data_IF_260243365555
#
_entry.id   IF_260243365555
#
_cell.length_a   1.000
_cell.length_b   1.000
_cell.length_c   1.000
_cell.angle_alpha   90.00
_cell.angle_beta   90.00
_cell.angle_gamma   90.00
#
_symmetry.space_group_name_H-M   'P 1'
#
loop_
_entity.id
_entity.type
_entity.pdbx_description
1 polymer ?
#
# COMPACT_ATOMS: atom_id res chain seq x y z
N UNK A 1 -8.29 5.65 80.38
CA UNK A 1 -8.88 6.86 78.84
C UNK A 1 -7.81 6.22 78.27
N UNK A 2 -7.78 4.89 77.01
CA UNK A 2 -6.46 5.60 76.16
C UNK A 2 -7.48 5.63 74.67
N UNK A 3 -7.15 6.69 74.10
CA UNK A 3 -7.05 7.32 73.22
C UNK A 3 -6.87 6.65 72.01
N UNK A 4 -7.75 6.21 71.31
CA UNK A 4 -7.44 5.66 69.72
C UNK A 4 -7.17 6.48 68.48
N UNK A 5 -6.09 6.61 68.41
CA UNK A 5 -5.47 7.21 66.63
C UNK A 5 -6.18 6.85 65.37
N UNK A 6 -6.78 7.64 64.99
CA UNK A 6 -7.09 6.98 63.60
C UNK A 6 -6.15 6.98 62.52
N UNK A 7 -6.01 5.76 62.03
CA UNK A 7 -4.80 5.35 60.54
C UNK A 7 -5.55 5.79 59.30
N UNK A 8 -4.93 6.81 58.87
CA UNK A 8 -5.69 7.34 57.46
C UNK A 8 -4.48 6.51 56.46
N UNK A 9 -4.98 5.81 56.00
CA UNK A 9 -4.43 5.27 54.60
C UNK A 9 -4.86 5.68 53.30
N UNK A 10 -3.63 6.33 52.73
CA UNK A 10 -3.71 7.55 51.57
C UNK A 10 -3.71 6.30 50.40
N UNK A 11 -4.74 5.62 49.60
CA UNK A 11 -4.38 5.75 48.25
C UNK A 11 -4.40 6.91 47.34
N UNK A 12 -2.91 6.26 46.92
CA UNK A 12 -2.26 6.75 45.74
C UNK A 12 -2.54 6.03 44.48
N UNK A 13 -3.79 6.66 43.80
CA UNK A 13 -4.02 6.63 42.56
C UNK A 13 -3.01 6.61 41.31
N UNK A 14 -2.00 5.38 40.98
CA UNK A 14 -1.20 5.50 39.98
C UNK A 14 -2.18 5.90 38.48
N UNK A 15 -2.02 7.03 37.81
CA UNK A 15 -3.10 7.28 36.77
C UNK A 15 -1.42 6.79 35.69
N UNK A 16 -2.00 5.52 34.87
CA UNK A 16 -1.17 5.24 33.86
C UNK A 16 -1.61 5.79 32.50
N UNK A 17 -0.77 7.23 32.20
CA UNK A 17 -1.28 7.70 31.12
C UNK A 17 -0.70 6.97 29.80
N UNK A 18 -1.65 6.24 29.17
CA UNK A 18 -1.15 5.47 27.94
C UNK A 18 -1.47 6.67 26.47
N UNK A 19 0.09 6.99 26.70
CA UNK A 19 -0.20 7.98 25.33
C UNK A 19 0.12 7.51 24.39
N UNK A 20 -1.08 7.34 23.22
CA UNK A 20 -1.44 6.73 22.42
C UNK A 20 -0.44 7.55 21.23
N UNK A 21 0.69 7.16 20.95
CA UNK A 21 1.05 7.93 19.82
C UNK A 21 1.16 7.31 18.51
N UNK A 22 -0.09 8.14 18.05
CA UNK A 22 -0.64 7.95 16.77
C UNK A 22 0.85 8.35 15.31
N UNK A 23 1.31 7.07 15.11
CA UNK A 23 1.84 7.15 13.93
C UNK A 23 1.49 7.94 12.69
N UNK A 24 1.76 9.42 12.68
CA UNK A 24 1.73 10.21 11.71
C UNK A 24 2.16 9.15 10.06
N UNK A 25 1.47 9.12 9.39
CA UNK A 25 1.90 8.72 8.37
C UNK A 25 2.78 9.00 7.70
N UNK A 26 4.15 8.39 7.22
CA UNK A 26 5.34 9.46 6.34
C UNK A 26 4.78 10.11 5.35
N UNK A 27 4.80 11.89 5.23
CA UNK A 27 4.43 12.12 4.09
C UNK A 27 5.34 12.10 2.49
N UNK A 28 4.56 11.50 1.35
CA UNK A 28 5.54 10.98 0.09
C UNK A 28 5.45 12.73 -0.29
N UNK A 29 7.06 13.05 -0.01
CA UNK A 29 7.82 14.32 -0.65
C UNK A 29 8.08 13.81 -2.27
N UNK A 30 7.81 15.17 -3.00
CA UNK A 30 7.99 14.67 -4.48
C UNK A 30 9.06 15.78 -4.87
N UNK A 31 10.46 15.22 -5.61
CA UNK A 31 11.88 15.71 -6.08
C UNK A 31 11.31 15.74 -7.34
N UNK A 32 12.22 17.03 -8.21
CA UNK A 32 12.67 17.27 -9.10
C UNK A 32 12.88 15.97 -10.16
N UNK A 33 12.37 15.51 -11.37
CA UNK A 33 12.94 14.69 -11.83
C UNK A 33 12.73 13.46 -11.29
N UNK A 34 11.37 13.03 -10.39
CA UNK A 34 11.31 11.67 -10.43
C UNK A 34 10.42 10.88 -11.20
N UNK A 35 11.17 9.75 -10.95
CA UNK A 35 9.94 8.84 -11.91
C UNK A 35 9.35 7.99 -11.17
N UNK A 36 7.93 7.90 -11.06
CA UNK A 36 6.78 7.23 -10.57
C UNK A 36 6.54 6.00 -11.28
N UNK A 37 6.82 4.95 -10.62
CA UNK A 37 5.85 3.80 -11.63
C UNK A 37 5.07 2.86 -11.18
N UNK A 38 3.92 2.96 -11.59
CA UNK A 38 2.81 1.59 -10.58
C UNK A 38 3.38 0.35 -11.06
N UNK A 39 2.91 -0.14 -10.38
CA UNK A 39 3.57 -1.99 -10.63
C UNK A 39 2.31 -2.63 -9.70
N UNK A 40 0.95 -3.43 -10.61
CA UNK A 40 -0.22 -4.13 -9.56
C UNK A 40 -0.73 -4.61 -10.89
N UNK A 41 -1.87 -4.49 -9.89
CA UNK A 41 -3.15 -5.29 -11.15
C UNK A 41 -3.88 -4.14 -11.55
N UNK A 42 -5.31 -4.30 -12.05
CA UNK A 42 -6.01 -4.31 -12.56
C UNK A 42 -6.54 -2.74 -12.07
N UNK A 43 -6.51 -2.02 -11.25
CA UNK A 43 -6.72 -1.12 -10.99
C UNK A 43 -5.99 -0.16 -11.13
N UNK A 44 -4.46 0.01 -11.21
CA UNK A 44 -3.49 0.61 -11.74
C UNK A 44 -3.53 0.76 -13.04
N UNK A 45 -3.47 -0.81 -13.56
CA UNK A 45 -3.45 -0.68 -15.07
C UNK A 45 -5.13 0.48 -16.01
N UNK A 46 -5.92 0.08 -15.22
CA UNK A 46 -7.14 1.07 -15.40
C UNK A 46 -6.83 2.14 -15.95
N UNK A 47 -5.84 2.83 -14.72
CA UNK A 47 -5.51 4.67 -14.19
C UNK A 47 -5.05 4.86 -16.04
N UNK A 48 -3.88 4.15 -17.11
CA UNK A 48 -3.57 4.67 -18.08
C UNK A 48 -4.97 5.17 -19.38
N UNK A 49 -6.12 4.37 -18.91
CA UNK A 49 -7.21 4.42 -19.86
C UNK A 49 -7.62 6.60 -19.48
N UNK A 50 -7.78 6.59 -18.31
CA UNK A 50 -8.67 7.78 -17.83
C UNK A 50 -7.40 8.88 -17.90
N UNK A 51 -6.13 8.89 -17.37
CA UNK A 51 -4.99 9.75 -17.40
C UNK A 51 -5.37 10.58 -16.44
N UNK A 52 -6.78 10.49 -15.63
CA UNK A 52 -7.05 12.19 -14.70
C UNK A 52 -5.64 12.00 -13.16
N UNK A 53 -5.71 10.83 -13.10
CA UNK A 53 -4.46 10.93 -11.99
C UNK A 53 -3.31 11.91 -12.52
N UNK A 54 -2.43 11.17 -13.08
CA UNK A 54 -1.27 11.99 -13.88
C UNK A 54 -1.85 13.07 -14.50
N UNK A 55 -2.53 13.61 -15.04
CA UNK A 55 -3.16 14.79 -15.07
C UNK A 55 -3.13 15.93 -14.03
N UNK A 56 -3.88 15.75 -12.57
CA UNK A 56 -3.98 16.45 -11.56
C UNK A 56 -2.20 16.24 -10.93
N UNK A 57 -1.53 15.10 -10.79
CA UNK A 57 -0.05 14.89 -10.42
C UNK A 57 0.88 16.47 -11.31
N UNK A 58 0.75 16.07 -12.27
CA UNK A 58 1.73 17.23 -13.00
C UNK A 58 1.06 18.57 -12.85
N UNK A 59 -0.09 18.83 -12.95
CA UNK A 59 -0.95 19.95 -12.78
C UNK A 59 -0.76 20.52 -11.24
N UNK A 60 -0.62 19.69 -9.93
CA UNK A 60 -0.46 20.28 -8.63
C UNK A 60 1.14 20.14 -8.58
N UNK A 61 1.80 19.59 -9.30
CA UNK A 61 4.02 19.97 -9.19
C UNK A 61 4.14 20.01 -10.44
N UNK A 62 3.87 21.07 -11.66
CA UNK A 62 4.45 21.19 -12.72
C UNK A 62 6.12 21.83 -12.65
N UNK A 63 6.34 21.91 -11.57
CA UNK A 63 7.74 22.12 -11.80
C UNK A 63 9.03 21.01 -11.38
N UNK A 64 8.45 19.78 -11.15
CA UNK A 64 8.76 18.70 -10.24
C UNK A 64 9.36 17.85 -11.64
N UNK A 65 8.87 18.41 -13.37
CA UNK A 65 9.66 17.73 -14.41
C UNK A 65 9.81 15.95 -13.97
N UNK A 66 8.09 15.74 -13.29
CA UNK A 66 7.92 14.15 -13.23
C UNK A 66 7.69 13.02 -14.23
N UNK A 67 8.26 12.28 -14.48
CA UNK A 67 7.55 10.87 -15.18
C UNK A 67 7.11 9.98 -14.23
N UNK A 68 6.05 9.59 -15.17
CA UNK A 68 5.31 8.40 -15.14
C UNK A 68 5.15 6.92 -15.71
N UNK A 69 5.12 6.14 -15.20
CA UNK A 69 5.40 4.56 -15.99
C UNK A 69 4.18 3.80 -15.37
N UNK A 70 2.74 3.04 -16.50
CA UNK A 70 2.26 2.46 -15.98
C UNK A 70 2.82 0.84 -16.01
N UNK A 71 3.42 0.32 -15.08
CA UNK A 71 4.07 -1.04 -15.16
C UNK A 71 2.72 -2.32 -14.70
N UNK A 72 1.46 -1.92 -14.51
CA UNK A 72 0.33 -2.67 -14.07
C UNK A 72 -0.03 -3.23 -15.11
N UNK A 73 -0.74 -4.55 -14.44
CA UNK A 73 -0.86 -5.95 -15.39
C UNK A 73 -2.73 -6.43 -14.75
N UNK A 74 -3.42 -6.67 -15.52
CA UNK A 74 -4.83 -7.58 -15.12
C UNK A 74 -4.09 -8.77 -14.73
N UNK A 75 -4.61 -9.23 -13.35
CA UNK A 75 -4.21 -10.54 -12.70
C UNK A 75 -2.84 -10.91 -12.13
N UNK A 76 -2.41 -9.47 -12.33
CA UNK A 76 -0.87 -9.58 -11.49
C UNK A 76 -0.70 -9.60 -10.09
N UNK A 77 -0.46 -10.42 -9.27
CA UNK A 77 0.14 -10.35 -7.77
C UNK A 77 2.15 -10.49 -7.63
N UNK A 78 1.86 -10.20 -6.34
CA UNK A 78 3.39 -9.56 -5.96
C UNK A 78 4.29 -10.88 -6.64
N UNK A 79 3.86 -12.10 -6.53
CA UNK A 79 5.23 -13.34 -7.44
C UNK A 79 4.59 -14.00 -8.14
N UNK A 80 2.91 -14.08 -8.59
CA UNK A 80 2.57 -14.60 -9.73
C UNK A 80 2.64 -13.70 -11.03
N UNK A 81 3.04 -14.14 -11.83
CA UNK A 81 3.38 -12.44 -13.32
C UNK A 81 3.07 -13.34 -14.17
N UNK A 82 2.12 -13.84 -15.41
CA UNK A 82 2.24 -14.70 -16.54
C UNK A 82 2.58 -13.78 -17.69
N UNK A 83 3.89 -13.82 -18.22
CA UNK A 83 4.30 -13.17 -18.82
C UNK A 83 4.78 -14.44 -20.45
N UNK A 84 5.04 -13.70 -21.42
CA UNK A 84 5.67 -14.63 -22.33
C UNK A 84 7.05 -14.78 -22.23
N UNK A 85 7.98 -15.51 -22.50
CA UNK A 85 9.47 -15.57 -22.29
C UNK A 85 9.89 -14.52 -22.60
N UNK A 86 11.25 -14.18 -22.22
CA UNK A 86 12.29 -13.28 -22.21
C UNK A 86 11.26 -11.79 -21.85
N UNK A 87 10.39 -11.63 -21.52
CA UNK A 87 9.24 -10.37 -21.58
C UNK A 87 10.40 -9.87 -20.27
N UNK A 88 11.18 -10.20 -19.30
CA UNK A 88 12.39 -9.73 -18.29
C UNK A 88 11.52 -9.83 -17.05
N UNK A 89 12.11 -9.09 -15.82
CA UNK A 89 11.10 -9.12 -14.74
C UNK A 89 10.99 -7.98 -14.30
N UNK A 90 9.96 -7.72 -13.38
CA UNK A 90 9.64 -6.24 -12.63
C UNK A 90 10.74 -5.66 -12.25
N UNK A 91 11.85 -6.38 -11.85
CA UNK A 91 12.90 -5.29 -11.97
C UNK A 91 13.72 -4.73 -12.88
N UNK A 92 13.63 -5.51 -13.93
CA UNK A 92 14.47 -4.88 -15.05
C UNK A 92 14.09 -3.92 -15.45
N UNK A 93 12.33 -4.05 -15.53
CA UNK A 93 11.35 -2.67 -15.92
C UNK A 93 11.32 -1.54 -15.09
N UNK A 94 11.49 -1.84 -13.76
CA UNK A 94 12.03 -0.78 -12.87
C UNK A 94 13.28 -0.13 -12.96
N UNK A 95 14.12 -0.95 -13.68
CA UNK A 95 15.29 -0.20 -13.61
C UNK A 95 15.86 0.61 -14.76
N UNK A 96 15.03 0.18 -16.02
CA UNK A 96 14.83 0.76 -16.64
C UNK A 96 14.15 1.54 -17.15
N UNK A 97 13.18 1.80 -16.49
CA UNK A 97 12.57 3.62 -15.73
C UNK A 97 12.89 4.00 -15.09
N UNK A 98 14.35 3.74 -14.49
CA UNK A 98 14.83 4.67 -13.67
C UNK A 98 13.83 5.02 -12.28
N UNK A 99 13.20 3.81 -11.84
CA UNK A 99 12.17 4.43 -10.98
C UNK A 99 12.93 5.01 -9.41
N UNK A 100 12.48 5.72 -8.86
CA UNK A 100 12.80 6.77 -7.79
C UNK A 100 11.15 6.53 -6.85
N UNK A 101 9.96 6.31 -7.08
CA UNK A 101 9.06 5.91 -6.62
C UNK A 101 7.99 4.79 -6.95
N UNK A 102 7.75 3.86 -6.67
CA UNK A 102 6.83 2.34 -6.78
C UNK A 102 6.13 2.78 -6.04
N UNK A 103 4.82 2.84 -6.95
CA UNK A 103 3.07 2.47 -6.13
C UNK A 103 2.90 0.67 -6.32
N UNK A 104 2.80 0.20 -5.44
CA UNK A 104 2.16 -0.67 -5.58
C UNK A 104 0.46 -1.05 -5.67
N UNK A 105 0.07 -1.85 -6.54
CA UNK A 105 -1.42 -1.86 -6.12
C UNK A 105 -1.68 -3.61 -6.91
N UNK A 106 -1.51 -3.85 -4.98
CA UNK A 106 -2.09 -5.85 -5.07
C UNK A 106 -3.07 -5.24 -3.79
N UNK A 107 -4.18 -6.63 -3.56
CA UNK A 107 -4.72 -6.77 -2.82
C UNK A 107 -5.85 -7.31 -3.59
N UNK A 108 -6.52 -6.68 -4.47
CA UNK A 108 -7.78 -7.25 -5.31
C UNK A 108 -7.60 -8.81 -5.87
N UNK A 109 -6.96 -9.21 -6.54
CA UNK A 109 -6.56 -10.46 -7.01
C UNK A 109 -6.43 -11.25 -5.87
N UNK A 110 -5.77 -11.06 -5.08
CA UNK A 110 -5.45 -11.94 -3.79
C UNK A 110 -6.58 -12.27 -3.10
N UNK A 111 -7.54 -10.94 -3.00
CA UNK A 111 -8.95 -10.90 -2.33
C UNK A 111 -9.86 -12.60 -2.75
N UNK A 112 -9.76 -12.91 -4.18
CA UNK A 112 -10.32 -13.97 -4.62
C UNK A 112 -10.11 -15.22 -3.47
N UNK A 113 -8.90 -15.26 -2.41
CA UNK A 113 -8.77 -16.43 -2.07
C UNK A 113 -9.09 -16.41 -0.73
N UNK A 114 -9.90 -15.03 -0.13
CA UNK A 114 -10.65 -15.05 0.87
C UNK A 114 -9.64 -14.59 1.69
N UNK A 115 -10.32 -14.90 3.06
CA UNK A 115 -9.74 -14.51 4.43
C UNK A 115 -8.37 -15.94 4.77
N UNK A 116 -8.27 -16.78 4.14
CA UNK A 116 -7.43 -18.08 4.21
C UNK A 116 -6.02 -17.80 3.26
N UNK A 117 -6.43 -16.94 2.40
CA UNK A 117 -4.94 -16.09 1.16
C UNK A 117 -4.34 -15.27 2.26
N UNK A 118 -4.77 -14.15 2.89
CA UNK A 118 -4.81 -12.72 4.04
C UNK A 118 -3.09 -12.94 4.83
N UNK A 119 -3.06 -14.13 5.36
CA UNK A 119 -1.49 -15.13 5.74
C UNK A 119 -0.21 -14.52 4.97
N UNK A 120 -0.48 -15.19 3.64
CA UNK A 120 0.07 -15.44 2.64
C UNK A 120 0.53 -14.31 2.12
N UNK A 121 -0.63 -13.24 1.51
CA UNK A 121 -0.38 -11.93 0.82
C UNK A 121 0.60 -10.98 2.01
N UNK A 122 0.25 -11.28 3.19
CA UNK A 122 1.18 -10.02 4.49
C UNK A 122 2.55 -10.46 3.75
N UNK A 123 2.56 -11.99 3.81
CA UNK A 123 4.36 -12.41 3.40
C UNK A 123 4.94 -11.96 2.13
N UNK A 124 4.05 -12.64 1.52
CA UNK A 124 4.50 -11.86 0.00
C UNK A 124 4.64 -10.61 -0.68
N UNK A 125 3.85 -8.93 0.09
CA UNK A 125 3.50 -8.28 0.37
C UNK A 125 5.08 -7.37 0.84
N UNK A 126 5.70 -8.05 2.28
CA UNK A 126 6.67 -8.01 2.99
C UNK A 126 7.89 -8.31 2.51
N UNK A 127 7.93 -9.65 1.59
CA UNK A 127 8.93 -9.33 0.82
C UNK A 127 9.13 -8.97 -0.25
N UNK A 128 8.11 -8.35 -1.06
CA UNK A 128 8.26 -7.73 -2.42
C UNK A 128 8.94 -6.23 -1.73
N UNK A 129 8.49 -5.71 -0.71
CA UNK A 129 9.02 -4.21 -0.39
C UNK A 129 10.58 -4.70 0.14
N UNK A 130 10.70 -5.40 1.07
CA UNK A 130 11.88 -5.46 1.33
C UNK A 130 12.95 -5.65 -0.17
N UNK A 131 12.61 -6.76 -0.95
CA UNK A 131 13.68 -6.61 -2.17
C UNK A 131 13.54 -5.42 -3.14
N UNK A 132 12.72 -4.66 -3.26
CA UNK A 132 12.83 -3.48 -3.69
C UNK A 132 13.27 -2.67 -3.04
N UNK A 133 13.18 -2.54 -1.75
CA UNK A 133 14.19 -1.63 -0.88
C UNK A 133 15.54 -1.73 -0.97
N UNK A 134 16.09 -3.19 -1.65
CA UNK A 134 17.39 -3.00 -1.53
C UNK A 134 18.01 -3.13 -2.99
N UNK A 135 17.35 -2.14 -4.12
CA UNK A 135 17.54 -1.90 -5.28
C UNK A 135 18.21 -0.28 -5.31
N UNK A 136 18.68 0.05 -6.20
CA UNK A 136 18.96 1.03 -6.86
C UNK A 136 18.54 1.14 -8.79
N UNK A 137 17.37 1.78 -8.40
CA UNK A 137 17.06 1.69 -10.00
C UNK A 137 17.52 2.66 -11.06
N UNK A 138 17.61 3.82 -10.06
CA UNK A 138 17.69 5.44 -10.76
C UNK A 138 19.24 6.00 -10.43
N UNK A 139 20.30 5.13 -9.55
CA UNK A 139 21.39 5.31 -9.22
C UNK A 139 21.20 7.07 -8.03
N UNK A 140 19.79 7.03 -7.54
CA UNK A 140 20.06 8.14 -6.37
C UNK A 140 19.70 7.37 -5.16
N UNK A 141 19.66 5.94 -4.96
CA UNK A 141 19.42 5.00 -3.52
C UNK A 141 18.08 4.25 -3.70
N UNK A 142 17.71 3.79 -2.81
CA UNK A 142 16.62 2.92 -2.69
C UNK A 142 15.63 3.80 -2.89
N UNK A 143 14.37 3.02 -4.14
CA UNK A 143 12.95 3.77 -3.87
C UNK A 143 12.41 4.22 -2.77
N UNK A 144 11.53 5.07 -2.82
CA UNK A 144 10.61 5.12 -2.16
C UNK A 144 9.24 4.65 -2.11
N UNK A 145 8.43 4.09 -1.60
CA UNK A 145 7.46 3.03 -2.26
C UNK A 145 5.90 3.55 -1.22
N UNK A 146 5.36 3.48 -1.90
CA UNK A 146 3.69 3.49 -1.55
C UNK A 146 2.85 2.27 -1.63
N UNK A 147 1.80 2.15 -0.93
CA UNK A 147 1.05 0.78 -1.20
C UNK A 147 -0.38 1.68 -1.32
N UNK A 148 -1.30 1.56 -2.21
CA UNK A 148 -2.56 1.92 -2.69
C UNK A 148 -3.44 0.42 -2.59
N UNK A 149 -4.08 0.73 -1.27
CA UNK A 149 -5.32 -0.40 -1.20
C UNK A 149 -6.35 -0.71 -2.44
N UNK A 150 -7.05 -2.05 -2.71
CA UNK A 150 -7.93 -1.63 -3.58
C UNK A 150 -9.16 -1.17 -3.60
N UNK A 151 -10.01 -0.67 -4.32
CA UNK A 151 -11.12 -0.42 -3.93
C UNK A 151 -12.40 -1.07 -3.64
N UNK A 152 -13.22 -0.72 -3.47
CA UNK A 152 -14.59 -1.93 -3.37
C UNK A 152 -15.58 -2.12 -4.65
N UNK A 153 -16.17 -2.72 -4.36
CA UNK A 153 -17.57 -2.75 -5.33
C UNK A 153 -18.12 -2.27 -5.63
N UNK A 154 -18.64 -0.93 -6.46
CA UNK A 154 -19.83 -0.21 -6.24
C UNK A 154 -21.18 -1.14 -6.87
N UNK A 155 -22.20 -1.18 -6.00
CA UNK A 155 -23.80 -1.29 -6.31
C UNK A 155 -24.21 -0.75 -7.73
N UNK A 156 -23.90 -0.63 -9.00
CA UNK A 156 -24.86 -0.21 -9.63
C UNK A 156 -26.38 -0.28 -9.89
N UNK A 157 -26.90 -1.51 -9.55
CA UNK A 157 -27.85 -2.03 -9.42
C UNK A 157 -28.34 -2.47 -10.60
N UNK A 158 -27.73 -2.52 -11.43
CA UNK A 158 -27.94 -3.84 -12.80
C UNK A 158 -27.61 -5.20 -12.33
N UNK A 159 -28.48 -5.81 -12.60
CA UNK A 159 -28.76 -7.22 -12.09
C UNK A 159 -27.78 -8.17 -13.22
N UNK A 160 -27.02 -8.04 -14.02
CA UNK A 160 -26.12 -8.60 -14.71
C UNK A 160 -24.47 -8.09 -14.23
N UNK A 161 -24.57 -7.70 -12.87
CA UNK A 161 -23.52 -6.74 -12.32
C UNK A 161 -23.19 -7.57 -10.82
N UNK A 162 -22.27 -8.02 -10.42
CA UNK A 162 -22.60 -8.65 -8.80
C UNK A 162 -22.53 -7.15 -8.16
N UNK A 163 -23.67 -7.02 -6.92
CA UNK A 163 -23.58 -6.23 -6.13
C UNK A 163 -22.35 -5.84 -5.28
N UNK A 164 -21.14 -6.77 -5.08
CA UNK A 164 -20.20 -6.31 -4.59
C UNK A 164 -20.23 -7.08 -2.92
N UNK A 165 -21.48 -7.27 -2.55
CA UNK A 165 -21.34 -7.46 -0.97
C UNK A 165 -20.05 -8.20 0.01
N UNK A 166 -19.99 -9.66 -1.10
CA UNK A 166 -19.25 -10.85 -0.15
C UNK A 166 -17.83 -10.14 -0.61
N UNK A 167 -17.56 -9.69 -2.02
CA UNK A 167 -16.29 -9.69 -1.92
C UNK A 167 -15.67 -7.94 -1.65
N UNK A 168 -16.62 -7.39 -1.22
CA UNK A 168 -16.26 -6.17 -0.11
C UNK A 168 -15.69 -6.72 0.93
N UNK A 169 -16.12 -7.54 1.70
CA UNK A 169 -16.16 -7.88 3.10
C UNK A 169 -14.49 -8.21 2.50
N UNK A 170 -13.96 -9.55 2.22
CA UNK A 170 -12.95 -9.79 1.65
C UNK A 170 -11.89 -8.43 1.51
N UNK A 171 -11.95 -7.36 0.49
CA UNK A 171 -11.24 -6.16 -0.15
C UNK A 171 -10.98 -5.83 1.33
N UNK A 172 -11.93 -5.68 2.44
CA UNK A 172 -11.86 -4.71 3.76
C UNK A 172 -10.77 -5.45 4.21
N UNK A 173 -10.49 -7.14 4.69
CA UNK A 173 -9.28 -7.84 4.94
C UNK A 173 -8.45 -7.87 4.26
N UNK A 174 -7.92 -7.50 3.09
CA UNK A 174 -6.77 -7.20 2.39
C UNK A 174 -6.32 -5.50 2.37
N UNK A 175 -7.13 -5.39 2.62
CA UNK A 175 -7.22 -3.31 2.93
C UNK A 175 -6.67 -2.95 4.25
N UNK A 176 -6.83 -3.41 5.36
CA UNK A 176 -6.48 -4.10 6.60
C UNK A 176 -4.90 -4.53 6.41
N UNK A 177 -4.85 -5.72 5.87
CA UNK A 177 -3.24 -6.69 5.87
C UNK A 177 -2.42 -5.34 4.95
N UNK A 178 -2.78 -4.70 4.17
CA UNK A 178 -1.98 -3.59 3.55
C UNK A 178 -1.02 -2.50 4.09
N UNK A 179 -2.07 -2.35 5.23
CA UNK A 179 -2.26 -1.08 6.16
C UNK A 179 -1.03 -1.53 7.40
N UNK A 180 -1.24 -3.24 7.65
CA UNK A 180 -0.84 -3.63 8.47
C UNK A 180 0.69 -4.04 8.10
N UNK A 181 0.98 -4.33 6.84
CA UNK A 181 2.40 -4.10 6.04
C UNK A 181 2.81 -2.94 5.61
N UNK A 182 2.31 -2.24 5.96
CA UNK A 182 2.92 -0.67 5.82
C UNK A 182 3.64 -0.32 6.96
N UNK A 183 2.61 -0.70 8.43
CA UNK A 183 3.93 -0.41 9.81
C UNK A 183 4.70 -1.03 9.94
N UNK A 184 4.78 -2.12 9.56
CA UNK A 184 5.98 -3.32 9.72
C UNK A 184 7.10 -2.97 8.52
N UNK A 185 7.06 -2.33 7.57
CA UNK A 185 7.57 -2.21 6.82
C UNK A 185 8.33 -0.96 6.90
N UNK A 186 8.49 0.16 7.81
CA UNK A 186 8.75 1.33 7.88
C UNK A 186 10.17 1.12 9.10
#
# INVERSE_FOLDING_TARGET
MHALRPFVVSFAAIFFAVSCVATEAAELSLSKGDHICLVGNALGERMQHHNWWETLLHQQFPKQQLTVRNLCFPGDEPFVRIRSENFGTPHDHLAHSKATIVLFFFGFNESFGGGDGVAAFKTNMLKLIQETKQQDYSGKGAPRIVLISPIAFENTGDSNLPDGKEHNVRLEQYTHALAEVAKRAN
#
